data_IF_670234661589
#
_entry.id   IF_670234661589
#
_cell.length_a   1.000
_cell.length_b   1.000
_cell.length_c   1.000
_cell.angle_alpha   90.00
_cell.angle_beta   90.00
_cell.angle_gamma   90.00
#
_symmetry.space_group_name_H-M   'P 1'
#
loop_
_entity.id
_entity.type
_entity.pdbx_description
1 polymer ?
#
# COMPACT_ATOMS: atom_id res chain seq x y z
N UNK A 1 -12.81 22.38 27.98
CA UNK A 1 -12.09 21.31 28.10
C UNK A 1 -10.70 21.49 26.83
N UNK A 2 -10.05 20.63 26.96
CA UNK A 2 -8.77 20.49 25.75
C UNK A 2 -9.18 19.37 25.06
N UNK A 3 -8.99 19.62 23.83
CA UNK A 3 -9.55 18.69 22.56
C UNK A 3 -7.87 17.42 23.18
N UNK A 4 -8.79 16.21 22.82
CA UNK A 4 -8.12 15.05 23.36
C UNK A 4 -6.86 14.89 21.78
N UNK A 5 -5.36 14.62 21.81
CA UNK A 5 -4.51 14.89 21.27
C UNK A 5 -5.30 13.24 20.12
N UNK A 6 -5.02 13.40 18.94
CA UNK A 6 -5.75 12.72 17.23
C UNK A 6 -4.24 11.75 17.56
N UNK A 7 -4.59 10.72 18.08
CA UNK A 7 -3.93 9.47 18.28
C UNK A 7 -4.09 8.81 16.44
N UNK A 8 -2.78 8.61 15.90
CA UNK A 8 -2.91 8.05 14.45
C UNK A 8 -3.54 6.94 14.45
N UNK A 9 -4.61 6.52 13.85
CA UNK A 9 -5.53 5.60 13.10
C UNK A 9 -5.00 5.59 11.17
N UNK A 10 -4.85 4.78 10.79
CA UNK A 10 -4.95 3.93 9.79
C UNK A 10 -6.24 4.64 8.68
N UNK A 11 -7.60 4.65 9.89
CA UNK A 11 -8.69 5.22 9.36
C UNK A 11 -8.87 6.85 8.97
N UNK A 12 -7.50 7.14 9.77
CA UNK A 12 -7.48 8.98 9.60
C UNK A 12 -6.29 9.04 8.70
N UNK A 13 -5.68 8.68 7.93
CA UNK A 13 -4.19 8.18 7.61
C UNK A 13 -4.41 9.45 6.67
N UNK A 14 -2.91 10.30 6.74
CA UNK A 14 -2.35 11.26 5.61
C UNK A 14 -1.92 10.57 4.73
N UNK A 15 -2.16 9.06 4.13
CA UNK A 15 -1.45 7.99 2.81
C UNK A 15 0.24 8.01 3.82
N UNK A 16 0.63 7.58 5.14
CA UNK A 16 1.70 7.62 5.11
C UNK A 16 2.66 6.90 5.23
N UNK A 17 1.63 5.28 5.02
CA UNK A 17 3.12 4.42 5.05
C UNK A 17 2.70 4.15 3.05
N UNK A 18 1.98 4.73 2.44
CA UNK A 18 2.04 4.84 0.98
C UNK A 18 2.72 5.79 0.49
N UNK A 19 3.63 6.88 1.06
CA UNK A 19 4.87 7.80 0.32
C UNK A 19 6.23 7.04 0.56
N UNK A 20 6.03 6.12 1.59
CA UNK A 20 7.51 5.29 1.63
C UNK A 20 8.17 4.65 0.12
N UNK A 21 9.26 4.90 -0.02
CA UNK A 21 9.67 4.67 -1.43
C UNK A 21 10.00 3.21 -1.42
N UNK A 22 10.38 2.40 -0.49
CA UNK A 22 10.55 1.07 -0.37
C UNK A 22 9.53 0.69 0.45
N UNK A 23 8.15 -0.10 0.07
CA UNK A 23 7.48 -1.34 1.03
C UNK A 23 7.64 -2.30 0.78
N UNK A 24 8.29 -2.98 1.19
CA UNK A 24 8.35 -4.72 1.08
C UNK A 24 7.29 -5.04 1.31
N UNK A 25 7.64 -6.57 0.68
CA UNK A 25 6.06 -7.72 0.44
C UNK A 25 6.78 -8.86 0.80
N UNK A 26 6.08 -10.02 1.58
CA UNK A 26 6.02 -11.12 1.60
C UNK A 26 5.47 -12.13 0.86
N UNK A 27 5.64 -13.07 0.62
CA UNK A 27 5.07 -14.15 -0.24
C UNK A 27 3.61 -14.38 0.28
N UNK A 28 3.36 -14.04 2.00
CA UNK A 28 2.11 -14.05 2.76
C UNK A 28 1.19 -12.94 2.38
N UNK A 29 1.79 -11.80 2.43
CA UNK A 29 1.04 -10.45 1.62
C UNK A 29 0.42 -10.76 0.47
N UNK A 30 1.68 -11.65 -0.68
CA UNK A 30 1.25 -11.79 -1.63
C UNK A 30 -0.20 -12.76 -2.18
N UNK A 31 -0.43 -13.35 -0.86
CA UNK A 31 -1.57 -14.43 -0.88
C UNK A 31 -2.30 -13.55 -0.66
N UNK A 32 -2.53 -12.69 0.36
CA UNK A 32 -3.97 -11.60 0.78
C UNK A 32 -4.18 -10.83 -0.37
N UNK A 33 -3.21 -10.31 -0.78
CA UNK A 33 -3.34 -9.43 -1.95
C UNK A 33 -4.45 -9.69 -3.18
N UNK A 34 -4.14 -11.21 -3.68
CA UNK A 34 -4.17 -12.31 -4.27
C UNK A 34 -5.97 -12.33 -4.50
N UNK A 35 -5.72 -12.85 -2.50
CA UNK A 35 -7.46 -13.56 -2.05
C UNK A 35 -8.47 -11.74 -2.29
N UNK A 36 -7.58 -11.07 -1.55
CA UNK A 36 -8.72 -9.74 -1.43
C UNK A 36 -9.37 -9.52 -2.74
N UNK A 37 -8.30 -9.73 -4.02
CA UNK A 37 -8.57 -8.82 -5.25
C UNK A 37 -9.43 -10.42 -6.02
N UNK A 38 -9.75 -11.42 -5.37
CA UNK A 38 -10.06 -12.38 -6.40
C UNK A 38 -9.47 -13.14 -7.56
N UNK A 39 -8.12 -13.19 -7.17
CA UNK A 39 -7.13 -13.41 -8.77
C UNK A 39 -6.16 -14.77 -7.96
N UNK A 40 -5.21 -15.39 -8.53
CA UNK A 40 -4.02 -15.74 -8.29
C UNK A 40 -3.27 -15.23 -7.96
N UNK A 41 -2.25 -15.74 -7.42
CA UNK A 41 -0.89 -14.70 -6.22
C UNK A 41 0.17 -15.14 -7.13
N UNK A 42 0.13 -15.70 -8.77
CA UNK A 42 1.27 -15.28 -9.30
C UNK A 42 0.89 -14.02 -10.33
N UNK A 43 -0.43 -13.85 -10.79
CA UNK A 43 -1.13 -12.18 -11.14
C UNK A 43 -0.84 -11.25 -10.38
N UNK A 44 -1.02 -11.41 -8.68
CA UNK A 44 -0.99 -10.33 -8.05
C UNK A 44 0.40 -10.02 -7.92
N UNK A 45 1.28 -10.90 -7.66
CA UNK A 45 2.69 -10.91 -7.56
C UNK A 45 3.55 -10.06 -8.72
N UNK A 46 2.96 -10.31 -10.16
CA UNK A 46 3.25 -9.79 -11.62
C UNK A 46 2.65 -7.90 -11.45
N UNK A 47 1.27 -7.60 -10.97
CA UNK A 47 0.76 -6.89 -11.26
C UNK A 47 1.02 -5.68 -9.61
N UNK A 48 1.22 -6.38 -8.63
CA UNK A 48 1.13 -5.44 -7.49
C UNK A 48 2.50 -5.02 -7.16
N UNK A 49 3.68 -5.95 -7.15
CA UNK A 49 4.81 -5.98 -7.18
C UNK A 49 5.89 -5.89 -7.96
N UNK A 50 7.17 -5.21 -7.61
CA UNK A 50 8.43 -5.04 -9.01
C UNK A 50 9.59 -6.08 -7.72
N UNK A 51 10.69 -6.52 -8.53
CA UNK A 51 12.16 -7.16 -7.77
C UNK A 51 12.19 -5.49 -6.95
N UNK A 52 13.14 -5.61 -5.40
CA UNK A 52 14.00 -4.38 -5.27
C UNK A 52 15.38 -4.67 -5.73
N UNK A 53 15.82 -5.59 -6.52
CA UNK A 53 17.32 -5.76 -6.19
C UNK A 53 18.16 -6.27 -5.64
N UNK A 54 17.20 -7.07 -4.42
CA UNK A 54 18.39 -7.29 -3.60
C UNK A 54 17.54 -8.96 -3.15
N UNK A 55 16.92 -9.15 -4.06
CA UNK A 55 16.14 -10.78 -3.88
C UNK A 55 14.75 -10.54 -3.47
N UNK A 56 14.30 -9.13 -2.83
CA UNK A 56 13.23 -9.08 -2.34
C UNK A 56 12.10 -8.48 -3.21
N UNK A 57 11.10 -8.16 -2.82
CA UNK A 57 9.75 -7.43 -4.13
C UNK A 57 9.32 -6.10 -2.77
N UNK A 58 8.91 -4.92 -3.81
CA UNK A 58 8.08 -4.00 -3.28
C UNK A 58 7.35 -3.80 -3.57
N UNK A 59 6.06 -3.35 -3.26
CA UNK A 59 4.74 -2.61 -4.12
C UNK A 59 5.09 -1.61 -4.95
N UNK A 60 4.38 -2.13 -6.19
CA UNK A 60 4.17 -0.91 -7.22
C UNK A 60 3.86 -0.04 -7.03
N UNK A 61 4.47 1.74 -7.01
CA UNK A 61 4.18 3.04 -7.09
C UNK A 61 3.11 3.36 -8.49
N UNK A 62 2.76 3.86 -8.14
CA UNK A 62 2.15 5.07 -9.52
C UNK A 62 2.44 6.54 -9.18
N UNK A 63 2.42 7.67 -10.20
CA UNK A 63 2.35 8.48 -10.11
C UNK A 63 1.11 9.15 -9.21
N UNK A 64 1.76 10.11 -8.46
CA UNK A 64 0.76 10.98 -7.31
C UNK A 64 1.14 12.45 -7.37
N UNK A 65 -0.28 13.44 -7.97
CA UNK A 65 0.29 14.52 -7.73
C UNK A 65 0.84 15.63 -6.29
N UNK A 66 0.28 14.57 -5.55
CA UNK A 66 1.54 15.86 -3.75
C UNK A 66 2.61 14.72 -4.04
N UNK A 67 2.98 13.50 -3.87
CA UNK A 67 3.92 13.25 -3.15
C UNK A 67 5.24 12.94 -4.61
N UNK A 68 4.56 13.15 -6.02
CA UNK A 68 5.32 12.55 -7.32
C UNK A 68 5.35 11.04 -7.26
N UNK A 69 5.16 10.07 -6.28
CA UNK A 69 4.85 8.89 -6.51
C UNK A 69 4.39 8.43 -5.35
N UNK A 70 3.73 7.31 -5.31
CA UNK A 70 2.84 7.06 -3.96
C UNK A 70 2.41 5.22 -4.67
N UNK A 71 2.23 4.75 -3.41
CA UNK A 71 2.05 3.05 -3.63
C UNK A 71 0.70 3.07 -4.24
N UNK A 72 0.43 2.32 -5.17
CA UNK A 72 -0.58 1.84 -6.38
C UNK A 72 -1.60 1.52 -5.42
N UNK A 73 -2.26 1.48 -4.28
CA UNK A 73 -3.18 1.36 -3.81
C UNK A 73 -3.26 2.43 -2.88
N UNK A 74 -3.00 3.49 -2.63
CA UNK A 74 -3.38 4.82 -2.19
C UNK A 74 -4.34 5.03 -3.39
N UNK A 75 -5.46 5.50 -2.61
CA UNK A 75 -6.41 5.94 -3.03
C UNK A 75 -6.57 7.63 -3.88
N UNK A 76 -6.69 8.06 -4.56
CA UNK A 76 -5.80 9.60 -4.86
C UNK A 76 -6.86 10.87 -4.56
N UNK A 77 -8.15 10.32 -4.19
CA UNK A 77 -9.42 10.99 -3.82
C UNK A 77 -9.41 11.39 -2.46
N UNK A 78 -9.68 10.27 -1.43
CA UNK A 78 -10.40 9.65 -0.42
C UNK A 78 -8.53 10.37 0.45
N UNK A 79 -7.75 9.77 -0.39
CA UNK A 79 -6.36 9.67 0.16
C UNK A 79 -5.80 8.45 1.36
N UNK A 80 -6.76 7.66 1.18
CA UNK A 80 -6.67 6.23 1.89
C UNK A 80 -6.35 5.21 1.30
N UNK A 81 -5.90 3.74 2.01
CA UNK A 81 -5.61 2.90 1.71
C UNK A 81 -6.83 1.91 1.54
N UNK A 82 -6.51 1.63 -0.76
CA UNK A 82 -7.81 0.66 -0.72
C UNK A 82 -7.60 -0.32 -0.43
N UNK A 83 -6.64 -0.99 0.32
CA UNK A 83 -6.43 -2.47 0.32
C UNK A 83 -6.21 -2.29 2.22
N UNK A 84 -6.02 -1.58 2.78
CA UNK A 84 -6.03 -1.90 4.36
C UNK A 84 -7.13 -3.00 4.69
N UNK A 85 -7.97 -3.62 4.56
CA UNK A 85 -8.48 -4.56 5.09
C UNK A 85 -7.72 -6.11 4.97
N UNK A 86 -6.90 -5.85 3.68
CA UNK A 86 -6.57 -7.20 3.23
C UNK A 86 -4.99 -7.28 3.87
N UNK A 87 -4.66 -6.55 4.42
CA UNK A 87 -3.15 -6.27 5.14
C UNK A 87 -3.39 -7.56 6.11
#
# INVERSE_FOLDING_TARGET
MAKAPIFFNCLNCTAYCCTYGHIPVTKTDIKRLAKHFGIPSDAARKKFTKKDGKGGRVLRHRFDAIFHSACRFLDQETRLCTIHKAR
#
